data_IF_985271245779
#
_entry.id   IF_985271245779
#
_cell.length_a   1.000
_cell.length_b   1.000
_cell.length_c   1.000
_cell.angle_alpha   90.00
_cell.angle_beta   90.00
_cell.angle_gamma   90.00
#
_symmetry.space_group_name_H-M   'P 1'
#
loop_
_entity.id
_entity.type
_entity.pdbx_description
1 polymer ?
#
# COMPACT_ATOMS: atom_id res chain seq x y z
N UNK A 1 29.76 -13.74 -24.20
CA UNK A 1 28.48 -15.02 -24.18
C UNK A 1 27.90 -14.60 -22.76
N UNK A 2 26.49 -13.69 -23.06
CA UNK A 2 25.19 -13.61 -22.12
C UNK A 2 24.23 -13.01 -23.22
N UNK A 3 23.96 -13.53 -24.75
CA UNK A 3 22.85 -13.33 -25.58
C UNK A 3 21.57 -14.33 -24.52
N UNK A 4 20.85 -13.39 -23.75
CA UNK A 4 19.18 -14.17 -23.43
C UNK A 4 18.56 -13.05 -23.01
N UNK A 5 18.57 -12.16 -23.73
CA UNK A 5 17.07 -11.70 -23.47
C UNK A 5 15.86 -12.06 -23.75
N UNK A 6 15.67 -13.32 -23.17
CA UNK A 6 14.36 -13.58 -23.27
C UNK A 6 13.91 -12.60 -22.19
N UNK A 7 12.55 -12.09 -22.78
CA UNK A 7 11.39 -11.50 -22.32
C UNK A 7 11.04 -12.44 -20.88
N UNK A 8 11.50 -12.24 -19.50
CA UNK A 8 11.36 -12.86 -18.31
C UNK A 8 10.35 -12.19 -18.33
N UNK A 9 9.87 -11.66 -18.11
CA UNK A 9 7.98 -11.59 -18.37
C UNK A 9 7.56 -12.31 -19.55
N UNK A 10 6.76 -12.91 -19.28
CA UNK A 10 5.26 -12.99 -20.27
C UNK A 10 4.94 -11.99 -20.90
N UNK A 11 4.69 -12.08 -21.85
CA UNK A 11 3.59 -11.10 -22.41
C UNK A 11 1.99 -10.84 -22.00
N UNK A 12 2.13 -11.84 -21.24
CA UNK A 12 0.43 -12.42 -20.74
C UNK A 12 0.72 -11.50 -19.17
N UNK A 13 1.94 -11.15 -18.50
CA UNK A 13 1.74 -10.51 -16.90
C UNK A 13 1.51 -9.38 -17.37
N UNK A 14 2.53 -8.53 -17.95
CA UNK A 14 2.84 -7.39 -18.61
C UNK A 14 1.11 -5.94 -18.61
N UNK A 15 0.09 -6.87 -19.52
CA UNK A 15 -1.55 -6.18 -19.11
C UNK A 15 -1.76 -5.54 -17.48
N UNK A 16 -1.69 -7.00 -17.15
CA UNK A 16 -2.22 -7.21 -15.67
C UNK A 16 -1.57 -6.53 -14.71
N UNK A 17 -0.22 -6.40 -14.61
CA UNK A 17 0.29 -5.46 -13.80
C UNK A 17 0.44 -3.91 -14.40
N UNK A 18 0.18 -3.64 -15.90
CA UNK A 18 -0.11 -2.67 -15.86
C UNK A 18 -1.94 -1.83 -15.38
N UNK A 19 -2.53 -2.98 -15.31
CA UNK A 19 -3.55 -2.56 -15.04
C UNK A 19 -4.06 -2.36 -13.52
N UNK A 20 -3.21 -3.30 -12.67
CA UNK A 20 -3.50 -2.96 -11.49
C UNK A 20 -2.28 -1.83 -10.84
N UNK A 21 -1.27 -1.57 -11.20
CA UNK A 21 -0.23 -1.06 -10.56
C UNK A 21 -0.53 0.73 -11.33
N UNK A 22 -0.33 0.35 -12.67
CA UNK A 22 -0.23 2.14 -13.02
C UNK A 22 -2.14 2.47 -13.41
N UNK A 23 -3.11 1.93 -13.71
CA UNK A 23 -4.34 2.59 -13.85
C UNK A 23 -5.20 2.08 -13.07
N UNK A 24 -4.57 1.38 -11.74
CA UNK A 24 -5.25 1.60 -10.27
C UNK A 24 -6.53 0.22 -10.65
N UNK A 25 -6.57 -0.34 -11.20
CA UNK A 25 -8.11 -0.69 -11.71
C UNK A 25 -8.12 -1.92 -9.96
N UNK A 26 -9.03 -1.00 -9.25
CA UNK A 26 -9.16 -1.93 -8.02
C UNK A 26 -10.07 -3.24 -8.04
N UNK A 27 -10.00 -4.01 -9.03
CA UNK A 27 -10.71 -4.94 -8.94
C UNK A 27 -10.38 -6.29 -8.51
N UNK A 28 -11.06 -6.95 -7.28
CA UNK A 28 -10.40 -8.19 -6.68
C UNK A 28 -10.00 -9.31 -7.40
N UNK A 29 -10.10 -9.34 -9.12
CA UNK A 29 -9.77 -10.77 -9.92
C UNK A 29 -8.21 -10.01 -10.09
N UNK A 30 -7.86 -8.84 -10.33
CA UNK A 30 -6.72 -8.32 -10.94
C UNK A 30 -5.41 -8.50 -9.49
N UNK A 31 -5.67 -8.35 -8.14
CA UNK A 31 -5.07 -8.39 -6.95
C UNK A 31 -4.55 -9.75 -7.00
N UNK A 32 -6.08 -10.76 -7.07
CA UNK A 32 -5.69 -12.33 -7.44
C UNK A 32 -4.61 -13.08 -8.70
N UNK A 33 -5.22 -12.56 -9.38
CA UNK A 33 -4.18 -12.68 -10.90
C UNK A 33 -3.08 -12.45 -10.28
N UNK A 34 -2.56 -11.19 -10.38
CA UNK A 34 -0.86 -10.66 -9.52
C UNK A 34 -0.29 -11.32 -8.44
N UNK A 35 -1.30 -11.78 -7.36
CA UNK A 35 -1.10 -12.85 -6.34
C UNK A 35 -0.49 -14.19 -6.89
N UNK A 36 -1.03 -14.77 -7.43
CA UNK A 36 -1.56 -16.17 -8.30
C UNK A 36 -0.14 -16.05 -9.17
N UNK A 37 0.08 -15.22 -9.73
CA UNK A 37 1.58 -15.25 -10.90
C UNK A 37 2.88 -15.21 -9.81
N UNK A 38 2.68 -14.32 -8.79
CA UNK A 38 3.84 -14.55 -7.50
C UNK A 38 4.12 -15.85 -7.53
N UNK A 39 3.05 -16.44 -6.49
CA UNK A 39 2.25 -17.68 -5.98
C UNK A 39 3.23 -18.72 -6.40
N UNK A 40 3.14 -18.76 -8.36
CA UNK A 40 3.09 -19.64 -9.21
C UNK A 40 4.64 -19.57 -9.48
N UNK A 41 5.54 -18.78 -8.87
CA UNK A 41 6.79 -18.21 -9.14
C UNK A 41 7.72 -19.97 -8.27
N UNK A 42 7.23 -20.12 -6.80
CA UNK A 42 7.36 -20.35 -5.56
C UNK A 42 7.30 -21.85 -5.72
N UNK A 43 6.34 -22.42 -7.14
CA UNK A 43 6.09 -23.89 -7.36
C UNK A 43 7.45 -24.39 -7.95
N UNK A 44 8.30 -23.50 -8.78
CA UNK A 44 9.80 -23.92 -8.97
C UNK A 44 10.41 -24.63 -7.95
N UNK A 45 10.77 -25.65 -7.71
CA UNK A 45 11.56 -26.18 -6.37
C UNK A 45 13.00 -25.79 -6.45
N UNK A 46 13.28 -25.27 -7.64
CA UNK A 46 14.89 -24.23 -7.54
C UNK A 46 14.79 -22.97 -7.63
N UNK A 47 13.46 -22.42 -7.13
CA UNK A 47 13.31 -21.09 -7.51
C UNK A 47 14.04 -20.52 -5.86
N UNK A 48 15.01 -19.81 -5.98
CA UNK A 48 15.99 -18.98 -5.34
C UNK A 48 15.81 -17.39 -4.91
N UNK A 49 15.99 -17.07 -3.69
CA UNK A 49 15.98 -15.65 -3.47
C UNK A 49 16.21 -15.07 -4.60
N UNK A 50 17.52 -14.99 -4.87
CA UNK A 50 18.11 -14.05 -6.32
C UNK A 50 17.71 -14.16 -7.27
N UNK A 51 16.70 -15.75 -7.59
CA UNK A 51 15.83 -15.30 -8.82
C UNK A 51 13.93 -14.40 -8.47
N UNK A 52 13.95 -14.48 -7.21
CA UNK A 52 12.62 -13.77 -7.41
C UNK A 52 13.68 -12.03 -6.78
N UNK A 53 14.73 -11.80 -6.14
CA UNK A 53 14.57 -10.07 -6.47
C UNK A 53 14.89 -9.80 -8.41
N UNK A 54 15.60 -10.74 -9.01
CA UNK A 54 15.74 -10.18 -10.12
C UNK A 54 14.49 -10.65 -10.77
N UNK A 55 13.49 -11.16 -10.60
CA UNK A 55 12.15 -11.05 -11.00
C UNK A 55 11.25 -9.80 -10.64
N UNK A 56 11.82 -9.24 -9.21
CA UNK A 56 11.20 -8.04 -8.81
C UNK A 56 11.62 -6.70 -9.29
N UNK A 57 13.20 -7.05 -9.90
CA UNK A 57 13.61 -5.81 -10.63
C UNK A 57 13.54 -5.42 -12.06
N UNK A 58 12.69 -6.89 -12.54
CA UNK A 58 12.69 -6.57 -14.24
C UNK A 58 11.24 -6.19 -14.01
N UNK A 59 10.42 -6.18 -12.87
CA UNK A 59 8.96 -5.56 -13.05
C UNK A 59 9.06 -4.50 -12.84
N UNK A 60 9.91 -3.92 -11.80
CA UNK A 60 10.56 -2.88 -11.18
C UNK A 60 10.43 -1.82 -12.68
N UNK A 61 11.48 -2.25 -13.49
CA UNK A 61 11.92 -1.61 -14.74
C UNK A 61 10.95 -1.44 -15.62
N UNK A 62 10.04 -2.32 -15.92
CA UNK A 62 9.21 -3.07 -16.95
C UNK A 62 8.07 -1.46 -16.53
N UNK A 63 7.98 -1.04 -15.22
CA UNK A 63 6.73 -0.28 -15.06
C UNK A 63 7.54 1.09 -15.15
N UNK A 64 8.56 0.90 -14.70
CA UNK A 64 9.32 2.12 -14.83
C UNK A 64 9.34 2.65 -15.96
N UNK A 65 9.29 1.99 -17.12
CA UNK A 65 9.25 2.21 -18.73
C UNK A 65 8.16 2.83 -18.96
N UNK A 66 7.34 1.68 -18.86
CA UNK A 66 5.63 1.60 -18.99
C UNK A 66 5.23 2.86 -18.78
N UNK A 67 5.28 3.61 -17.52
CA UNK A 67 5.10 4.81 -16.60
C UNK A 67 5.45 6.21 -17.42
N UNK A 68 7.36 6.06 -17.89
CA UNK A 68 7.86 7.21 -18.58
C UNK A 68 7.02 7.44 -19.74
N UNK A 69 6.37 6.31 -20.89
CA UNK A 69 5.90 6.16 -21.97
C UNK A 69 4.44 7.25 -21.78
N UNK A 70 3.91 6.74 -20.60
CA UNK A 70 2.86 7.15 -20.46
C UNK A 70 2.93 9.11 -20.06
N UNK A 71 3.86 9.46 -19.29
CA UNK A 71 4.05 10.56 -18.86
C UNK A 71 4.58 11.34 -19.80
N UNK A 72 5.56 10.78 -21.15
CA UNK A 72 6.13 10.94 -22.49
C UNK A 72 4.95 11.99 -22.98
N UNK A 73 3.63 10.67 -22.84
CA UNK A 73 2.33 11.52 -23.79
C UNK A 73 1.43 12.21 -23.02
N UNK A 74 1.61 12.08 -22.03
CA UNK A 74 0.60 13.26 -21.12
C UNK A 74 1.45 14.57 -21.36
N UNK A 75 2.60 15.01 -21.15
CA UNK A 75 3.58 15.89 -21.59
C UNK A 75 3.36 16.36 -22.50
N UNK A 76 3.70 16.08 -23.51
CA UNK A 76 3.40 16.67 -25.01
C UNK A 76 1.79 17.34 -25.24
N UNK A 77 1.01 15.89 -24.53
CA UNK A 77 -0.72 16.63 -24.61
C UNK A 77 -0.77 17.91 -23.76
N UNK A 78 0.03 18.44 -22.81
CA UNK A 78 -0.07 19.48 -22.27
C UNK A 78 0.65 20.53 -22.49
N UNK A 79 1.92 20.00 -23.57
CA UNK A 79 2.55 21.45 -24.64
C UNK A 79 1.34 22.03 -25.37
N UNK A 80 0.82 20.63 -25.97
CA UNK A 80 -0.20 21.29 -26.83
C UNK A 80 -1.37 21.74 -26.24
N UNK A 81 -1.65 22.14 -25.24
CA UNK A 81 -2.83 22.29 -24.27
C UNK A 81 -2.42 24.03 -24.08
N UNK A 82 -3.35 24.83 -24.95
CA UNK A 82 -3.47 26.59 -25.23
C UNK A 82 -4.16 26.71 -24.09
N UNK A 83 -3.86 27.44 -23.01
CA UNK A 83 -4.65 27.84 -21.99
C UNK A 83 -5.58 29.14 -22.78
N UNK A 84 -6.55 29.15 -23.05
CA UNK A 84 -7.87 29.74 -23.98
C UNK A 84 -8.69 30.07 -22.72
N UNK A 85 -8.29 31.39 -21.95
CA UNK A 85 -8.88 32.23 -20.69
C UNK A 85 -9.43 32.98 -21.72
N UNK A 86 -10.72 32.48 -21.91
CA UNK A 86 -12.17 33.23 -22.62
C UNK A 86 -11.47 34.61 -23.00
N UNK A 87 -11.21 34.91 -24.21
CA UNK A 87 -10.87 36.25 -24.88
C UNK A 87 -11.90 36.11 -25.85
N UNK A 88 -13.00 35.25 -26.12
CA UNK A 88 -14.05 35.27 -26.58
C UNK A 88 -15.01 36.41 -26.46
N UNK A 89 -15.12 37.15 -26.10
CA UNK A 89 -16.09 38.50 -26.63
C UNK A 89 -16.89 39.12 -24.86
N UNK A 90 -16.17 39.09 -24.01
CA UNK A 90 -16.48 40.01 -22.86
C UNK A 90 -15.36 40.36 -22.56
N UNK A 91 -15.94 42.51 -22.33
CA UNK A 91 -14.53 43.10 -22.43
C UNK A 91 -14.21 43.39 -21.12
N UNK A 92 -12.61 43.86 -21.50
CA UNK A 92 -11.80 44.29 -20.43
C UNK A 92 -12.10 43.39 -19.13
N UNK A 93 -11.64 41.67 -18.65
CA UNK A 93 -11.45 41.24 -17.89
C UNK A 93 -9.86 40.82 -17.75
N UNK A 94 -9.19 41.77 -17.20
CA UNK A 94 -8.09 41.88 -16.85
C UNK A 94 -7.93 40.74 -16.07
N UNK A 95 -7.02 39.77 -16.96
CA UNK A 95 -6.54 38.26 -16.46
C UNK A 95 -5.68 38.62 -15.72
N UNK A 96 -6.44 38.14 -14.06
CA UNK A 96 -5.07 38.67 -13.17
C UNK A 96 -3.70 37.30 -13.37
N UNK A 97 -2.85 37.42 -13.03
CA UNK A 97 -1.85 36.26 -12.67
C UNK A 97 -2.48 35.18 -12.36
N UNK A 98 -2.88 35.59 -11.06
CA UNK A 98 -3.97 34.36 -10.44
C UNK A 98 -4.99 33.35 -11.53
N UNK A 99 -5.70 34.11 -12.14
CA UNK A 99 -6.78 33.54 -13.36
C UNK A 99 -5.84 32.46 -14.09
N UNK A 100 -4.71 33.22 -14.49
CA UNK A 100 -4.07 32.44 -15.52
C UNK A 100 -3.24 31.29 -14.82
N UNK A 101 -3.00 31.28 -14.03
CA UNK A 101 -2.71 29.91 -13.03
C UNK A 101 -3.57 28.95 -12.64
N UNK A 102 -4.79 29.81 -12.36
CA UNK A 102 -5.92 28.73 -12.18
C UNK A 102 -6.13 27.87 -13.55
N UNK A 103 -6.43 28.62 -14.38
CA UNK A 103 -6.61 27.84 -15.85
C UNK A 103 -5.63 26.77 -15.99
N UNK A 104 -4.45 27.03 -15.96
CA UNK A 104 -3.47 25.75 -16.09
C UNK A 104 -3.69 24.56 -15.38
N UNK A 105 -3.77 25.07 -13.71
CA UNK A 105 -4.36 23.87 -12.98
C UNK A 105 -5.49 23.18 -13.41
N UNK A 106 -6.89 23.72 -13.93
CA UNK A 106 -7.93 23.00 -14.15
C UNK A 106 -7.74 22.20 -15.38
N UNK A 107 -6.75 22.98 -16.73
CA UNK A 107 -6.43 21.57 -17.61
C UNK A 107 -5.87 20.79 -16.80
N UNK A 108 -4.72 21.17 -16.57
CA UNK A 108 -3.83 20.21 -16.02
C UNK A 108 -4.42 19.02 -15.28
N UNK A 109 -5.58 19.27 -14.15
CA UNK A 109 -6.53 17.81 -13.49
C UNK A 109 -7.26 17.57 -14.81
N UNK A 110 -8.07 18.30 -15.39
CA UNK A 110 -8.92 17.70 -16.71
C UNK A 110 -7.74 16.50 -17.55
N UNK A 111 -6.75 16.43 -17.57
CA UNK A 111 -5.72 16.23 -18.67
C UNK A 111 -5.39 14.65 -17.88
N UNK A 112 -5.47 15.31 -16.22
CA UNK A 112 -4.68 14.05 -15.25
C UNK A 112 -6.06 13.19 -15.06
N UNK A 113 -7.51 13.18 -15.33
CA UNK A 113 -8.66 12.35 -15.14
C UNK A 113 -8.16 12.01 -16.22
N UNK A 114 -8.33 12.33 -17.90
CA UNK A 114 -8.15 11.28 -19.02
C UNK A 114 -6.61 10.55 -19.05
N UNK A 115 -5.75 10.81 -18.63
CA UNK A 115 -4.70 10.23 -18.58
C UNK A 115 -4.58 8.40 -18.14
N UNK A 116 -5.72 8.41 -16.94
CA UNK A 116 -5.57 7.64 -15.84
C UNK A 116 -4.45 6.95 -14.90
N UNK A 117 -3.39 8.50 -14.95
CA UNK A 117 -2.50 8.68 -13.73
C UNK A 117 -3.28 9.01 -12.93
N UNK A 118 -2.50 8.43 -11.56
CA UNK A 118 -2.58 9.26 -10.39
C UNK A 118 -1.08 10.00 -10.02
N UNK A 119 -1.54 11.17 -10.65
CA UNK A 119 -0.64 12.43 -9.94
C UNK A 119 -1.36 13.41 -8.97
N UNK A 120 -0.35 13.53 -8.02
CA UNK A 120 -0.68 13.95 -7.06
C UNK A 120 -1.25 15.64 -6.72
N UNK A 121 -1.66 16.09 -5.98
CA UNK A 121 -2.16 17.88 -6.18
C UNK A 121 -0.98 18.43 -5.87
N UNK A 122 0.04 17.82 -5.59
CA UNK A 122 1.45 18.75 -5.08
C UNK A 122 2.51 18.74 -6.88
N UNK A 123 2.46 17.67 -7.09
CA UNK A 123 2.99 17.32 -8.77
C UNK A 123 2.31 18.12 -9.76
N UNK A 124 0.82 17.83 -9.62
CA UNK A 124 0.01 18.76 -10.41
C UNK A 124 0.02 20.21 -10.33
N UNK A 125 0.27 20.83 -9.06
CA UNK A 125 0.61 22.54 -8.80
C UNK A 125 2.08 22.34 -9.35
N UNK A 126 2.81 21.92 -9.00
CA UNK A 126 4.25 21.83 -10.22
C UNK A 126 4.53 22.21 -11.09
N UNK A 127 3.34 21.28 -12.09
CA UNK A 127 3.54 21.60 -13.35
C UNK A 127 2.03 22.78 -13.69
N UNK A 128 1.58 23.04 -13.08
CA UNK A 128 0.64 24.52 -13.09
C UNK A 128 1.79 25.35 -13.20
N UNK A 129 2.83 26.07 -12.28
CA UNK A 129 3.83 26.44 -11.78
C UNK A 129 4.65 26.36 -13.15
N UNK A 130 4.38 25.37 -13.48
CA UNK A 130 5.77 25.61 -14.45
C UNK A 130 5.14 26.05 -16.07
N UNK A 131 4.30 25.90 -16.34
CA UNK A 131 3.43 26.17 -17.41
C UNK A 131 2.98 27.51 -17.53
N UNK A 132 2.13 28.32 -16.23
CA UNK A 132 2.49 29.60 -16.20
C UNK A 132 3.66 30.43 -15.62
N UNK A 133 4.68 30.32 -15.89
CA UNK A 133 6.07 31.09 -15.59
C UNK A 133 6.46 31.23 -17.02
N UNK A 134 6.30 29.71 -17.51
CA UNK A 134 6.41 30.12 -19.61
C UNK A 134 5.94 30.52 -20.02
N UNK A 135 4.71 30.94 -19.67
CA UNK A 135 4.07 32.09 -20.45
C UNK A 135 4.10 33.08 -20.28
N UNK A 136 4.72 33.59 -18.64
CA UNK A 136 5.20 34.87 -18.47
C UNK A 136 6.37 35.46 -18.92
N UNK A 137 7.31 34.55 -19.64
CA UNK A 137 8.82 34.83 -18.96
C UNK A 137 9.10 35.03 -20.58
N UNK A 138 8.36 35.58 -21.91
CA UNK A 138 8.70 36.14 -23.25
C UNK A 138 9.33 35.38 -24.15
N UNK A 139 10.48 34.47 -23.23
CA UNK A 139 11.55 33.67 -24.13
C UNK A 139 10.29 32.34 -24.11
N UNK A 140 9.20 31.93 -24.94
CA UNK A 140 9.08 30.42 -25.38
C UNK A 140 10.32 30.20 -25.11
N UNK A 141 10.58 29.17 -23.55
CA UNK A 141 11.37 28.11 -23.70
C UNK A 141 11.10 27.61 -24.81
N UNK A 142 11.90 27.55 -25.74
CA UNK A 142 11.93 26.73 -27.13
C UNK A 142 11.30 25.63 -27.26
N UNK A 143 10.46 25.07 -27.88
CA UNK A 143 9.19 24.05 -27.82
C UNK A 143 10.56 22.82 -27.65
N UNK A 144 10.61 22.18 -26.51
CA UNK A 144 11.30 20.88 -26.28
C UNK A 144 11.87 20.38 -27.58
N UNK A 145 13.48 20.81 -27.56
CA UNK A 145 13.85 20.09 -28.41
C UNK A 145 14.71 18.96 -28.33
N UNK A 146 13.45 17.83 -28.18
CA UNK A 146 13.74 16.60 -27.68
C UNK A 146 15.16 15.72 -28.52
N UNK A 147 16.11 16.19 -27.99
CA UNK A 147 17.27 15.45 -28.31
C UNK A 147 17.78 14.52 -27.20
N UNK A 148 17.73 15.13 -25.86
CA UNK A 148 18.03 14.61 -24.59
C UNK A 148 18.26 14.64 -23.33
N UNK A 149 17.49 15.99 -22.95
CA UNK A 149 17.04 16.38 -21.41
C UNK A 149 15.81 17.07 -21.48
N UNK A 150 15.33 16.75 -20.83
CA UNK A 150 13.94 17.17 -20.17
C UNK A 150 14.36 18.72 -19.65
N UNK A 151 13.68 19.48 -19.37
CA UNK A 151 14.21 20.57 -18.13
C UNK A 151 14.33 20.14 -17.02
N UNK A 152 15.17 20.46 -16.00
CA UNK A 152 15.26 20.07 -14.72
C UNK A 152 14.02 20.00 -14.01
N UNK A 153 13.46 20.59 -13.91
CA UNK A 153 12.08 20.86 -13.12
C UNK A 153 11.11 19.73 -13.67
N UNK A 154 11.01 19.60 -14.76
CA UNK A 154 10.11 18.50 -15.63
C UNK A 154 10.12 17.39 -15.40
N UNK A 155 11.47 16.89 -15.19
CA UNK A 155 12.86 15.68 -14.94
C UNK A 155 12.81 15.63 -13.40
N UNK A 156 12.34 16.80 -12.36
CA UNK A 156 12.25 16.09 -11.03
C UNK A 156 10.88 15.92 -11.02
N UNK A 157 9.71 16.54 -11.66
CA UNK A 157 8.18 15.89 -11.59
C UNK A 157 8.13 14.93 -12.24
N UNK A 158 8.99 14.43 -13.38
CA UNK A 158 9.00 13.06 -13.76
C UNK A 158 9.15 12.21 -12.68
N UNK A 159 10.47 12.46 -12.11
CA UNK A 159 10.81 11.42 -10.79
C UNK A 159 9.75 11.28 -9.96
N UNK A 160 9.34 12.25 -9.61
CA UNK A 160 8.32 12.24 -8.63
C UNK A 160 7.08 11.17 -8.56
N UNK A 161 6.65 11.48 -9.80
CA UNK A 161 5.60 10.46 -10.19
C UNK A 161 5.89 9.53 -10.49
N UNK A 162 6.89 8.76 -11.24
CA UNK A 162 7.33 7.50 -11.33
C UNK A 162 7.66 6.83 -10.31
N UNK A 163 8.34 7.83 -8.80
CA UNK A 163 8.92 7.19 -7.80
C UNK A 163 7.55 6.98 -6.69
N UNK A 164 6.44 7.28 -7.08
CA UNK A 164 5.09 7.20 -6.25
C UNK A 164 4.95 5.64 -6.98
N UNK A 165 4.62 5.77 -7.92
CA UNK A 165 4.11 4.21 -8.31
C UNK A 165 5.26 3.22 -7.69
N UNK A 166 6.65 2.86 -7.96
CA UNK A 166 7.60 2.22 -7.49
C UNK A 166 7.67 2.19 -6.28
N UNK A 167 7.33 2.72 -5.68
CA UNK A 167 6.84 2.73 -3.81
C UNK A 167 5.76 1.69 -3.77
N UNK A 168 4.24 2.22 -4.26
CA UNK A 168 3.07 1.36 -4.03
C UNK A 168 3.47 0.03 -4.42
N UNK A 169 4.44 0.05 -5.85
CA UNK A 169 4.98 -1.48 -6.32
C UNK A 169 6.07 -2.31 -4.58
N UNK A 170 6.85 -1.62 -4.57
CA UNK A 170 7.61 -1.91 -3.34
C UNK A 170 6.72 -2.36 -2.23
N UNK A 171 5.93 -1.76 -1.64
CA UNK A 171 4.91 -1.55 -0.70
C UNK A 171 3.86 -3.17 -1.04
N UNK A 172 3.24 -3.20 -1.92
CA UNK A 172 2.88 -4.30 -2.16
C UNK A 172 3.67 -5.70 -2.02
N UNK A 173 4.95 -5.66 -2.87
CA UNK A 173 5.81 -6.63 -2.76
C UNK A 173 5.86 -7.11 -0.91
N UNK A 174 6.06 -5.94 -0.05
CA UNK A 174 6.53 -6.22 0.87
C UNK A 174 5.00 -6.93 1.78
N UNK A 175 4.27 -6.45 1.59
CA UNK A 175 3.00 -6.95 1.91
C UNK A 175 2.76 -8.62 1.24
N UNK A 176 3.02 -8.60 0.43
CA UNK A 176 2.89 -10.22 0.03
C UNK A 176 3.51 -10.92 0.25
N UNK A 177 4.93 -10.99 0.50
CA UNK A 177 5.87 -11.38 1.20
C UNK A 177 5.51 -11.84 2.60
N UNK A 178 4.86 -10.31 3.06
CA UNK A 178 4.46 -11.25 4.49
C UNK A 178 3.76 -11.98 4.72
N UNK A 179 2.44 -12.01 3.74
CA UNK A 179 1.08 -13.04 3.63
C UNK A 179 1.75 -14.03 3.27
N UNK A 180 2.43 -14.03 2.65
CA UNK A 180 3.24 -15.50 2.56
C UNK A 180 3.99 -16.39 2.89
N UNK A 181 4.95 -15.09 4.29
CA UNK A 181 5.35 -16.00 5.37
C UNK A 181 4.89 -16.05 6.24
N UNK A 182 3.78 -15.58 6.85
CA UNK A 182 3.06 -15.31 8.25
C UNK A 182 1.33 -16.18 7.73
N UNK A 183 1.09 -16.29 6.82
CA UNK A 183 -0.61 -16.98 6.67
C UNK A 183 -0.36 -18.06 5.66
N UNK A 184 0.65 -17.90 4.53
CA UNK A 184 0.39 -19.36 3.83
C UNK A 184 1.31 -21.03 4.21
N UNK A 185 2.38 -19.89 4.98
CA UNK A 185 3.40 -20.94 5.91
C UNK A 185 4.48 -21.75 4.71
N UNK A 186 4.97 -20.37 4.23
CA UNK A 186 6.29 -20.87 3.51
C UNK A 186 7.33 -20.37 4.20
N UNK A 187 8.07 -21.42 4.30
CA UNK A 187 9.42 -21.29 5.26
C UNK A 187 10.84 -20.85 3.71
N UNK A 188 10.94 -19.79 4.24
CA UNK A 188 12.24 -18.98 3.66
C UNK A 188 13.72 -19.96 4.48
N UNK A 189 14.24 -20.79 3.73
CA UNK A 189 15.94 -20.94 4.06
C UNK A 189 16.76 -19.96 3.30
N UNK A 190 18.32 -19.77 4.32
CA UNK A 190 18.90 -18.57 3.73
C UNK A 190 19.50 -18.73 1.92
N UNK A 191 18.60 -19.83 1.14
CA UNK A 191 19.60 -20.38 0.23
C UNK A 191 18.22 -21.08 -0.60
N UNK A 192 17.12 -21.25 -0.67
CA UNK A 192 16.06 -21.52 -1.36
C UNK A 192 14.98 -21.60 -0.75
N UNK A 193 13.52 -21.44 -1.54
CA UNK A 193 12.48 -20.92 -1.15
C UNK A 193 11.82 -22.06 -1.24
N UNK A 194 11.21 -22.96 0.54
CA UNK A 194 10.95 -24.58 0.11
C UNK A 194 9.29 -24.26 0.21
N UNK A 195 9.16 -25.56 -0.68
CA UNK A 195 7.66 -25.55 -1.08
C UNK A 195 6.57 -25.83 0.26
N UNK A 196 5.38 -25.45 -0.07
CA UNK A 196 4.59 -25.85 0.78
C UNK A 196 4.76 -27.10 1.95
N UNK A 197 5.19 -26.72 2.55
CA UNK A 197 5.01 -28.05 3.88
C UNK A 197 3.46 -28.46 4.34
N UNK A 198 3.23 -29.64 3.61
CA UNK A 198 1.95 -30.33 4.23
C UNK A 198 1.57 -29.68 5.17
N UNK A 199 0.71 -28.91 4.88
CA UNK A 199 -0.52 -28.00 6.10
C UNK A 199 -0.36 -28.54 7.55
N UNK A 200 0.79 -28.70 8.23
CA UNK A 200 1.37 -29.37 9.66
C UNK A 200 2.70 -28.90 9.50
N UNK A 201 2.75 -27.69 10.66
CA UNK A 201 4.02 -27.51 11.33
C UNK A 201 4.47 -25.75 10.73
N UNK A 202 3.64 -24.98 10.20
CA UNK A 202 3.65 -23.37 10.44
C UNK A 202 2.83 -23.21 11.69
N UNK A 203 3.05 -23.03 12.96
CA UNK A 203 1.93 -22.79 14.10
C UNK A 203 1.70 -21.33 13.93
N UNK A 204 1.07 -20.45 13.51
CA UNK A 204 0.26 -19.78 13.95
C UNK A 204 -1.07 -20.61 14.31
N UNK A 205 -1.61 -20.61 15.72
CA UNK A 205 -3.10 -20.90 15.84
C UNK A 205 -3.98 -20.90 14.67
N UNK A 206 -4.62 -22.15 14.38
CA UNK A 206 -5.52 -22.08 13.57
C UNK A 206 -6.19 -20.55 13.79
N UNK A 207 -6.58 -20.12 12.72
CA UNK A 207 -7.12 -18.31 12.56
C UNK A 207 -8.97 -18.69 13.54
N UNK A 208 -9.30 -19.96 13.25
CA UNK A 208 -10.59 -20.66 14.03
C UNK A 208 -10.69 -20.40 15.08
N UNK A 209 -9.41 -21.11 15.95
CA UNK A 209 -9.38 -21.54 17.63
C UNK A 209 -9.13 -19.71 18.30
N UNK A 210 -8.04 -18.48 17.25
CA UNK A 210 -8.03 -17.38 17.65
C UNK A 210 -9.29 -16.46 17.78
N UNK A 211 -10.49 -16.87 16.77
CA UNK A 211 -11.53 -16.41 17.12
C UNK A 211 -12.41 -17.06 18.07
N UNK A 212 -12.49 -17.96 18.63
CA UNK A 212 -12.88 -18.44 19.57
C UNK A 212 -12.27 -18.14 20.97
N UNK A 213 -10.96 -18.39 21.07
CA UNK A 213 -10.64 -17.91 21.82
C UNK A 213 -11.16 -16.23 22.23
N UNK A 214 -10.47 -15.40 21.31
CA UNK A 214 -11.05 -14.44 21.33
C UNK A 214 -12.10 -14.27 22.43
N UNK A 215 -13.52 -14.84 21.50
CA UNK A 215 -14.66 -14.38 22.19
C UNK A 215 -14.45 -14.64 23.69
N UNK A 216 -14.38 -16.33 24.16
CA UNK A 216 -14.00 -16.40 24.75
C UNK A 216 -13.41 -15.71 26.20
N UNK A 217 -12.41 -14.78 25.50
CA UNK A 217 -11.55 -13.74 26.30
C UNK A 217 -12.41 -12.75 26.69
N UNK A 218 -13.10 -12.53 25.55
CA UNK A 218 -13.78 -11.06 25.56
C UNK A 218 -14.99 -11.18 26.93
N UNK A 219 -15.99 -12.71 26.95
CA UNK A 219 -17.23 -13.41 27.23
C UNK A 219 -16.39 -12.94 28.80
N UNK A 220 -16.03 -13.37 29.20
CA UNK A 220 -14.88 -13.53 30.40
C UNK A 220 -14.66 -12.23 30.99
N UNK A 221 -14.06 -11.50 30.23
CA UNK A 221 -13.66 -9.97 30.92
C UNK A 221 -14.85 -9.06 31.15
N UNK A 222 -16.40 -9.32 30.61
CA UNK A 222 -17.02 -8.78 30.68
C UNK A 222 -17.58 -9.48 31.67
N UNK A 223 -17.73 -10.39 32.24
CA UNK A 223 -18.40 -11.07 33.17
C UNK A 223 -17.82 -10.96 34.72
N UNK A 224 -16.42 -10.30 34.42
CA UNK A 224 -15.37 -10.20 35.39
C UNK A 224 -15.94 -9.03 35.59
N UNK A 225 -15.68 -8.13 34.82
CA UNK A 225 -15.69 -6.13 34.79
C UNK A 225 -16.71 -6.03 35.68
N UNK A 226 -17.94 -6.76 35.44
CA UNK A 226 -19.46 -6.49 36.05
C UNK A 226 -19.43 -6.59 37.40
N UNK A 227 -19.06 -7.89 37.74
CA UNK A 227 -18.10 -7.95 39.36
C UNK A 227 -17.26 -7.01 39.98
N UNK A 228 -16.48 -6.79 39.00
CA UNK A 228 -14.51 -5.74 39.62
C UNK A 228 -14.57 -5.28 38.65
N UNK A 229 -15.61 -3.64 38.63
CA UNK A 229 -15.42 -2.60 37.90
C UNK A 229 -13.95 -2.17 37.92
N UNK A 230 -13.37 -2.34 38.89
CA UNK A 230 -11.74 -1.43 38.56
C UNK A 230 -10.45 -1.89 39.15
N UNK A 231 -11.00 -3.30 38.46
CA UNK A 231 -9.58 -4.61 37.89
C UNK A 231 -8.57 -3.89 37.22
N UNK A 232 -7.51 -4.02 37.51
CA UNK A 232 -6.43 -3.31 35.94
C UNK A 232 -6.30 -4.69 34.61
N UNK A 233 -6.20 -3.89 34.04
CA UNK A 233 -5.85 -4.73 32.66
C UNK A 233 -4.84 -6.09 32.70
N UNK A 234 -3.87 -5.78 33.48
CA UNK A 234 -2.48 -6.33 33.59
C UNK A 234 -2.94 -7.64 34.39
N UNK A 235 -3.56 -7.41 35.92
CA UNK A 235 -4.40 -8.56 36.76
C UNK A 235 -5.39 -9.63 35.84
N UNK A 236 -6.13 -8.37 35.45
CA UNK A 236 -7.44 -9.43 34.37
C UNK A 236 -6.49 -10.12 32.96
N UNK A 237 -5.27 -9.60 32.80
CA UNK A 237 -5.08 -10.21 31.57
C UNK A 237 -4.15 -11.68 32.29
N UNK A 238 -3.25 -11.35 33.42
CA UNK A 238 -2.67 -12.65 34.20
C UNK A 238 -3.85 -13.22 34.77
N UNK A 239 -5.01 -13.25 35.24
CA UNK A 239 -6.04 -14.05 35.57
C UNK A 239 -6.34 -15.01 34.71
N UNK A 240 -6.91 -14.18 33.29
CA UNK A 240 -7.53 -15.06 32.05
C UNK A 240 -6.39 -15.85 31.19
N UNK A 241 -4.72 -15.27 31.54
CA UNK A 241 -4.22 -16.38 30.69
C UNK A 241 -3.93 -17.53 31.75
N UNK A 242 -3.91 -17.56 32.93
CA UNK A 242 -3.64 -18.72 33.82
C UNK A 242 -5.24 -19.87 33.24
N UNK A 243 -5.74 -19.14 33.55
CA UNK A 243 -7.18 -19.88 33.45
C UNK A 243 -7.02 -20.53 31.92
N UNK A 244 -7.00 -19.90 30.55
CA UNK A 244 -6.10 -20.15 29.27
C UNK A 244 -5.39 -22.11 29.19
N UNK A 245 -4.15 -21.63 30.32
CA UNK A 245 -3.54 -22.38 30.50
C UNK A 245 -3.97 -23.57 30.67
N UNK A 246 -4.88 -23.39 31.80
CA UNK A 246 -4.95 -24.91 32.83
C UNK A 246 -6.20 -25.16 31.68
N UNK A 247 -6.86 -24.98 30.23
CA UNK A 247 -7.53 -25.76 29.47
C UNK A 247 -6.35 -25.92 28.35
N UNK A 248 -5.37 -26.00 28.20
CA UNK A 248 -4.03 -26.05 27.28
C UNK A 248 -4.56 -25.17 26.11
N UNK A 249 -4.94 -24.13 26.44
CA UNK A 249 -5.11 -23.00 25.14
C UNK A 249 -3.85 -22.27 25.14
N UNK A 250 -2.89 -21.86 24.26
CA UNK A 250 -1.81 -21.41 24.26
C UNK A 250 -1.93 -20.34 23.59
N UNK A 251 -2.12 -19.03 23.86
CA UNK A 251 -2.10 -17.90 23.38
C UNK A 251 -0.66 -17.13 24.49
N UNK A 252 -0.22 -15.96 23.59
CA UNK A 252 0.97 -14.92 24.04
C UNK A 252 0.19 -13.69 24.75
N UNK A 253 0.80 -13.77 26.36
CA UNK A 253 0.44 -12.75 27.30
C UNK A 253 0.00 -11.17 26.89
N UNK A 254 0.68 -10.90 25.09
CA UNK A 254 0.42 -9.18 24.80
C UNK A 254 -1.42 -9.96 23.84
N UNK A 255 -1.11 -11.18 23.55
CA UNK A 255 -1.88 -11.73 22.55
C UNK A 255 -3.41 -11.19 23.30
N UNK A 256 -4.05 -12.11 24.67
CA UNK A 256 -4.65 -12.12 25.95
C UNK A 256 -4.99 -10.44 25.95
N UNK A 257 -3.83 -9.53 25.99
CA UNK A 257 -4.01 -8.62 26.57
C UNK A 257 -4.28 -7.14 25.72
N UNK A 258 -4.51 -7.71 24.39
CA UNK A 258 -5.02 -6.52 23.36
C UNK A 258 -6.13 -7.24 23.31
N UNK A 259 -6.92 -8.40 23.19
CA UNK A 259 -8.57 -8.68 23.66
C UNK A 259 -9.22 -7.79 24.33
N UNK A 260 -8.44 -8.21 25.68
CA UNK A 260 -9.20 -7.84 27.01
C UNK A 260 -9.04 -6.09 27.06
N UNK A 261 -8.23 -5.52 26.44
CA UNK A 261 -8.37 -3.67 26.83
C UNK A 261 -9.42 -3.58 25.08
N UNK A 262 -9.18 -4.23 23.91
CA UNK A 262 -10.43 -4.04 22.76
C UNK A 262 -11.97 -4.57 23.51
N UNK A 263 -11.92 -4.99 24.21
CA UNK A 263 -13.36 -5.58 25.15
C UNK A 263 -13.50 -4.10 25.81
N UNK A 264 -13.01 -3.76 26.39
CA UNK A 264 -13.45 -2.55 27.79
C UNK A 264 -13.15 -1.58 27.20
N UNK A 265 -12.62 -0.90 25.74
CA UNK A 265 -12.77 -0.34 25.03
C UNK A 265 -14.35 -0.44 24.50
N UNK A 266 -14.73 -1.37 23.52
CA UNK A 266 -16.16 -1.54 23.49
C UNK A 266 -17.35 -1.39 24.43
N UNK A 267 -17.04 -1.72 25.69
CA UNK A 267 -18.22 -1.52 26.59
C UNK A 267 -18.07 -0.11 27.41
N UNK A 268 -16.69 1.07 27.33
CA UNK A 268 -16.46 1.76 27.54
C UNK A 268 -16.65 1.61 29.15
N UNK A 269 -15.68 0.64 29.54
CA UNK A 269 -15.11 0.50 30.81
C UNK A 269 -13.77 0.20 30.97
N UNK A 270 -13.03 0.86 30.07
CA UNK A 270 -11.85 0.87 30.26
C UNK A 270 -10.74 2.02 31.60
N UNK A 271 -10.00 1.03 32.15
CA UNK A 271 -9.73 1.49 33.75
C UNK A 271 -8.00 1.52 33.71
N UNK A 272 -7.86 3.25 33.46
CA UNK A 272 -6.06 3.43 33.45
C UNK A 272 -5.87 4.34 34.77
N UNK A 273 -6.73 4.02 35.90
CA UNK A 273 -6.54 4.45 37.91
C UNK A 273 -5.38 3.52 37.98
N UNK A 274 -5.49 3.89 40.10
CA UNK A 274 -4.42 3.46 40.56
C UNK A 274 -5.77 1.93 41.30
N UNK A 275 -5.15 0.71 41.29
CA UNK A 275 -5.92 -0.14 41.34
C UNK A 275 -6.06 -0.68 42.80
N UNK A 276 -7.36 -0.60 42.95
CA UNK A 276 -8.55 -0.48 43.93
C UNK A 276 -8.28 -1.94 45.17
N UNK A 277 -7.73 -3.08 44.12
CA UNK A 277 -8.31 -4.43 44.38
C UNK A 277 -6.56 -5.26 44.13
N UNK A 278 -6.20 -4.99 45.82
CA UNK A 278 -4.59 -5.75 46.48
C UNK A 278 -4.13 -7.26 46.39
N UNK A 279 -5.74 -7.70 46.07
CA UNK A 279 -5.76 -9.43 46.20
C UNK A 279 -5.96 -10.01 45.24
N UNK A 280 -5.68 -11.45 45.15
CA UNK A 280 -6.40 -12.04 43.86
C UNK A 280 -7.95 -12.30 43.70
N UNK A 281 -7.79 -11.77 42.22
CA UNK A 281 -8.98 -11.74 41.55
C UNK A 281 -9.83 -12.94 40.90
N UNK A 282 -11.22 -13.38 41.56
CA UNK A 282 -11.84 -14.14 41.04
C UNK A 282 -12.45 -14.58 39.89
N UNK A 283 -11.71 -15.09 38.48
CA UNK A 283 -12.87 -14.96 37.16
C UNK A 283 -13.93 -15.68 37.01
N UNK A 284 -14.99 -15.04 36.45
CA UNK A 284 -16.69 -15.25 36.62
C UNK A 284 -16.20 -15.63 34.78
N UNK A 285 -16.53 -17.13 34.79
CA UNK A 285 -16.59 -17.77 33.51
C UNK A 285 -17.94 -18.00 32.72
N UNK A 286 -18.38 -17.31 31.84
CA UNK A 286 -19.92 -17.29 31.59
C UNK A 286 -20.32 -18.70 30.79
#
# INVERSE_FOLDING_TARGET
MTNNNENILSEEIKPLLSAYFIYKEHTPYFKKAIDDYFLSMFDNINFTSDMFYSRIDTISEYLFQEIHKILDVFFKNLDNFKCIIDNEGRDYIRITPNDLKGGYLTGIENRIKESRLKINSNDARAISDFYYISELTDDKLKPFEWADGKFPIINSIFSSIISGYIIDYNDYISCFLADMIFESGYKFNSDTFNKKTDGRKGKRGPIKKNIETEKLVSAITSATVEKYPNVSDHKLTQAIQKHLYSKKIENSYNTVKKWVIARREQEGTTHNGEESYKGVISLVIP
#
